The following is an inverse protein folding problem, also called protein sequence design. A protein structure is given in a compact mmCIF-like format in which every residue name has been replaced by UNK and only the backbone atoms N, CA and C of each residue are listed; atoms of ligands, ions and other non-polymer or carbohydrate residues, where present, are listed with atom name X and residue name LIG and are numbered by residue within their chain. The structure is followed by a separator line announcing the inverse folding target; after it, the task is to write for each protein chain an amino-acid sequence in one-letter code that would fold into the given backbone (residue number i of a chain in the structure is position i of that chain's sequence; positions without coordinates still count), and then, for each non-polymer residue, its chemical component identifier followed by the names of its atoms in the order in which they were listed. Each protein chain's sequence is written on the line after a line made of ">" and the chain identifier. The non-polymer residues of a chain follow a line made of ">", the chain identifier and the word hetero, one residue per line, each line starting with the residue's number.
data_IF_713404539386
#
_entry.id   IF_713404539386
#
_cell.length_a   1.000
_cell.length_b   1.000
_cell.length_c   1.000
_cell.angle_alpha   90.00
_cell.angle_beta   90.00
_cell.angle_gamma   90.00
#
_symmetry.space_group_name_H-M   'P 1'
#
loop_
_entity.id
_entity.type
_entity.pdbx_description
1 polymer ?
#
# COMPACT_ATOMS: atom_id res chain seq x y z
N UNK A 1 -10.29 -20.03 -13.20
CA UNK A 1 -9.77 -19.60 -11.87
C UNK A 1 -10.83 -20.62 -11.28
N UNK A 2 -11.09 -20.03 -10.19
CA UNK A 2 -11.39 -20.39 -8.88
C UNK A 2 -12.93 -21.12 -9.41
N UNK A 3 -13.56 -21.35 -10.23
CA UNK A 3 -14.69 -21.55 -11.11
C UNK A 3 -14.43 -23.05 -11.55
N UNK A 4 -13.36 -23.12 -12.02
CA UNK A 4 -12.66 -24.65 -12.88
C UNK A 4 -12.25 -25.36 -11.68
N UNK A 5 -11.61 -24.67 -10.62
CA UNK A 5 -11.35 -25.51 -9.47
C UNK A 5 -12.28 -25.98 -9.33
N UNK A 6 -13.68 -25.55 -8.55
CA UNK A 6 -14.82 -25.89 -7.68
C UNK A 6 -15.44 -27.00 -8.53
N UNK A 7 -15.56 -26.77 -9.94
CA UNK A 7 -15.99 -27.96 -11.00
C UNK A 7 -14.91 -28.66 -10.90
N UNK A 8 -13.74 -28.85 -10.75
CA UNK A 8 -12.79 -29.89 -10.50
C UNK A 8 -12.88 -30.88 -9.61
N UNK A 9 -13.95 -30.53 -8.56
CA UNK A 9 -13.61 -30.81 -7.22
C UNK A 9 -15.25 -31.46 -6.67
N UNK A 10 -15.96 -31.32 -7.85
CA UNK A 10 -17.36 -31.44 -7.86
C UNK A 10 -18.30 -30.66 -6.96
N UNK A 11 -17.75 -29.31 -6.77
CA UNK A 11 -18.93 -28.56 -5.63
C UNK A 11 -20.19 -28.57 -6.68
N UNK A 12 -21.34 -28.25 -5.66
CA UNK A 12 -22.69 -27.96 -6.27
C UNK A 12 -22.05 -26.07 -6.96
N UNK A 13 -23.06 -26.30 -7.70
CA UNK A 13 -22.60 -24.96 -9.36
C UNK A 13 -23.28 -24.26 -8.53
N UNK A 14 -24.26 -23.82 -7.04
CA UNK A 14 -24.73 -22.58 -6.56
C UNK A 14 -23.87 -22.17 -5.33
N UNK A 15 -22.78 -22.90 -4.81
CA UNK A 15 -22.07 -22.63 -3.74
C UNK A 15 -21.63 -21.08 -3.94
N UNK A 16 -20.93 -21.16 -5.15
CA UNK A 16 -20.28 -20.06 -5.52
C UNK A 16 -21.03 -18.61 -6.52
N UNK A 17 -21.10 -17.72 -6.69
CA UNK A 17 -22.04 -16.85 -7.63
C UNK A 17 -21.07 -16.24 -7.67
N UNK A 18 -20.57 -15.41 -9.23
CA UNK A 18 -19.84 -13.99 -9.20
C UNK A 18 -20.93 -13.40 -10.18
N UNK A 19 -21.15 -12.06 -9.54
CA UNK A 19 -22.09 -11.07 -10.13
C UNK A 19 -20.95 -9.78 -10.23
N UNK A 20 -21.03 -9.27 -11.55
CA UNK A 20 -20.68 -8.17 -11.36
C UNK A 20 -21.50 -7.04 -11.91
N UNK A 21 -21.26 -6.12 -10.86
CA UNK A 21 -22.66 -5.26 -10.93
C UNK A 21 -21.76 -3.83 -10.85
N UNK A 22 -22.84 -2.92 -10.55
CA UNK A 22 -22.06 -1.22 -10.41
C UNK A 22 -22.92 -1.08 -8.98
N UNK A 23 -22.30 0.35 -8.33
CA UNK A 23 -22.70 0.33 -6.66
C UNK A 23 -23.68 0.41 -6.40
N UNK A 24 -24.94 0.54 -7.26
CA UNK A 24 -26.08 0.84 -7.00
C UNK A 24 -26.65 -0.59 -6.54
N UNK A 25 -26.40 -1.38 -7.56
CA UNK A 25 -26.90 -2.93 -7.26
C UNK A 25 -26.08 -3.42 -5.99
N UNK A 26 -24.60 -2.96 -5.93
CA UNK A 26 -24.15 -3.58 -4.58
C UNK A 26 -25.10 -2.84 -3.42
N UNK A 27 -25.28 -1.07 -3.36
CA UNK A 27 -25.77 -1.20 -2.03
C UNK A 27 -27.42 -1.94 -2.06
N UNK A 28 -27.91 -2.08 -2.78
CA UNK A 28 -29.60 -3.20 -2.86
C UNK A 28 -28.63 -4.20 -2.00
N UNK A 29 -28.07 -4.95 -2.96
CA UNK A 29 -27.89 -6.16 -2.48
C UNK A 29 -27.58 -6.16 -1.06
N UNK A 30 -26.96 -5.05 -0.33
CA UNK A 30 -25.94 -5.07 1.38
C UNK A 30 -27.49 -4.83 1.70
N UNK A 31 -28.59 -4.16 1.78
CA UNK A 31 -30.17 -4.12 2.24
C UNK A 31 -30.45 -5.41 2.24
N UNK A 32 -30.24 -6.42 1.76
CA UNK A 32 -31.13 -7.68 1.51
C UNK A 32 -30.90 -8.48 2.90
N UNK A 33 -32.75 -8.60 2.89
CA UNK A 33 -32.45 -9.47 4.58
C UNK A 33 -31.97 -10.86 4.44
N UNK A 34 -31.99 -11.57 3.22
CA UNK A 34 -31.51 -12.61 2.92
C UNK A 34 -30.06 -12.37 3.09
N UNK A 35 -29.17 -11.74 3.10
CA UNK A 35 -27.47 -12.19 3.50
C UNK A 35 -27.37 -12.23 5.00
N UNK A 36 -26.98 -13.55 5.04
CA UNK A 36 -26.36 -14.12 6.35
C UNK A 36 -25.25 -13.57 6.86
N UNK A 37 -24.09 -12.75 6.00
CA UNK A 37 -23.23 -11.97 6.52
C UNK A 37 -22.52 -11.61 5.32
N UNK A 38 -21.74 -10.67 5.81
CA UNK A 38 -21.00 -9.39 4.63
C UNK A 38 -20.01 -9.08 4.71
N UNK A 39 -19.04 -9.69 4.08
CA UNK A 39 -17.38 -8.95 4.28
C UNK A 39 -17.20 -8.23 3.48
N UNK A 40 -16.64 -7.38 3.37
CA UNK A 40 -16.42 -6.12 2.57
C UNK A 40 -14.65 -6.13 2.42
N UNK A 41 -14.19 -5.64 1.46
CA UNK A 41 -13.06 -5.42 1.39
C UNK A 41 -12.80 -4.17 0.60
N UNK A 42 -12.21 -2.94 1.00
CA UNK A 42 -11.76 -1.89 0.23
C UNK A 42 -11.74 -0.32 1.17
N UNK A 43 -12.12 0.69 1.02
CA UNK A 43 -12.13 2.01 1.90
C UNK A 43 -13.09 2.16 2.74
N UNK A 44 -12.53 2.88 3.33
CA UNK A 44 -12.97 3.17 5.03
C UNK A 44 -14.43 3.95 4.78
N UNK A 45 -14.74 4.89 3.90
CA UNK A 45 -16.11 5.48 3.31
C UNK A 45 -16.73 4.54 2.73
N UNK A 46 -16.66 4.03 1.57
CA UNK A 46 -17.43 2.27 1.55
C UNK A 46 -17.75 1.67 2.33
N UNK A 47 -16.64 1.46 3.43
CA UNK A 47 -17.20 0.22 4.40
C UNK A 47 -18.00 1.02 5.37
N UNK A 48 -18.25 1.94 5.95
CA UNK A 48 -19.22 2.38 6.82
C UNK A 48 -20.39 2.68 6.23
N UNK A 49 -20.59 3.10 4.64
CA UNK A 49 -22.02 2.92 4.04
C UNK A 49 -22.36 1.84 3.70
N UNK A 50 -21.31 0.52 3.99
CA UNK A 50 -21.97 -0.76 4.01
C UNK A 50 -22.58 -1.53 5.05
N UNK A 51 -21.73 -1.03 6.65
CA UNK A 51 -22.44 -1.02 8.10
C UNK A 51 -23.40 -0.55 7.66
N UNK A 52 -23.64 0.66 7.04
CA UNK A 52 -24.91 1.71 7.38
C UNK A 52 -26.51 0.74 6.61
N UNK A 53 -25.49 0.10 5.41
CA UNK A 53 -26.54 0.07 4.70
C UNK A 53 -27.01 -1.63 5.26
N UNK A 54 -26.49 -2.20 6.07
CA UNK A 54 -26.63 -3.70 6.89
C UNK A 54 -27.22 -3.50 7.90
N UNK A 55 -27.14 -2.55 8.77
CA UNK A 55 -27.77 -1.98 10.29
C UNK A 55 -29.16 -2.60 10.30
N UNK A 56 -29.97 -2.11 9.34
CA UNK A 56 -31.62 -2.25 9.70
C UNK A 56 -32.11 -3.77 9.86
N UNK A 57 -31.22 -4.31 9.09
CA UNK A 57 -31.31 -6.00 9.12
C UNK A 57 -30.55 -6.98 9.57
N UNK A 58 -29.64 -6.07 10.70
CA UNK A 58 -28.89 -6.72 11.62
C UNK A 58 -28.21 -7.46 11.13
N UNK A 59 -27.80 -7.32 9.94
CA UNK A 59 -27.03 -8.42 9.14
C UNK A 59 -25.53 -8.68 9.36
N UNK A 60 -25.00 -9.24 10.11
CA UNK A 60 -23.26 -9.30 10.63
C UNK A 60 -22.19 -8.94 9.83
N UNK A 61 -21.20 -8.03 9.91
CA UNK A 61 -20.76 -7.44 8.87
C UNK A 61 -19.06 -7.54 9.24
N UNK A 62 -17.92 -7.92 8.29
CA UNK A 62 -16.78 -8.02 8.65
C UNK A 62 -16.29 -6.97 7.55
N UNK A 63 -15.26 -5.97 7.97
CA UNK A 63 -14.78 -4.83 7.21
C UNK A 63 -13.25 -4.91 7.13
N UNK A 64 -12.51 -5.36 5.93
CA UNK A 64 -11.07 -4.72 5.80
C UNK A 64 -11.06 -3.86 4.93
N UNK A 65 -10.78 -2.88 5.99
CA UNK A 65 -10.29 -1.52 5.13
C UNK A 65 -9.14 -1.20 5.06
N UNK A 66 -8.80 0.28 4.71
CA UNK A 66 -8.13 0.92 4.27
C UNK A 66 -6.49 0.75 5.83
N UNK A 67 -5.38 1.13 5.40
CA UNK A 67 -4.32 0.98 6.82
C UNK A 67 -3.57 2.70 5.53
N UNK A 68 -2.50 2.80 7.46
CA UNK A 68 -1.19 3.93 6.67
C UNK A 68 0.06 3.23 7.48
N UNK A 69 0.09 2.21 7.60
CA UNK A 69 1.25 1.04 8.40
C UNK A 69 2.08 1.75 8.77
N UNK A 70 2.73 1.74 9.98
CA UNK A 70 4.07 2.39 10.13
C UNK A 70 5.24 1.33 10.26
N UNK A 71 6.80 1.73 9.81
CA UNK A 71 7.43 1.00 9.68
C UNK A 71 8.31 1.44 10.86
N UNK A 72 8.46 0.80 12.25
CA UNK A 72 9.15 1.82 13.47
C UNK A 72 10.22 1.01 13.85
N UNK A 73 11.61 1.99 12.88
CA UNK A 73 13.22 1.70 12.92
C UNK A 73 13.79 2.11 14.14
N UNK A 74 13.79 1.15 14.87
CA UNK A 74 14.67 1.47 16.20
C UNK A 74 16.26 2.11 16.54
N UNK A 75 16.79 2.78 16.99
CA UNK A 75 18.33 2.95 17.22
C UNK A 75 19.37 2.19 16.93
N UNK A 76 20.09 2.17 16.24
CA UNK A 76 21.19 1.53 15.54
C UNK A 76 20.48 -0.03 15.27
N UNK A 77 19.47 0.01 14.89
CA UNK A 77 19.46 -0.96 14.02
C UNK A 77 20.20 -1.27 12.32
N UNK A 78 20.28 -2.39 11.93
CA UNK A 78 21.02 -2.59 10.96
C UNK A 78 20.47 -2.84 9.77
N UNK A 79 20.14 -1.11 9.01
CA UNK A 79 19.21 -0.66 7.64
C UNK A 79 19.74 -1.72 6.67
N UNK A 80 21.09 -1.99 6.36
CA UNK A 80 21.56 -2.43 4.95
C UNK A 80 20.86 -4.30 5.07
N UNK A 81 20.94 -4.57 6.31
CA UNK A 81 20.22 -5.99 6.88
C UNK A 81 18.38 -6.00 6.52
N UNK A 82 17.90 -4.69 6.79
CA UNK A 82 16.45 -4.86 6.62
C UNK A 82 16.33 -4.30 5.17
N UNK A 83 16.88 -3.69 4.32
CA UNK A 83 17.26 -2.83 3.11
C UNK A 83 15.69 -3.29 2.20
N UNK A 84 15.96 -4.71 1.52
CA UNK A 84 15.33 -5.59 1.28
C UNK A 84 13.93 -5.72 1.64
N UNK A 85 13.61 -5.87 2.95
CA UNK A 85 12.23 -5.72 3.32
C UNK A 85 11.35 -4.45 3.24
N UNK A 86 12.30 -3.58 3.41
CA UNK A 86 11.53 -2.19 3.30
C UNK A 86 11.24 -2.14 2.29
N UNK A 87 12.27 -2.39 0.75
CA UNK A 87 11.66 -2.06 -0.29
C UNK A 87 10.56 -2.88 -0.84
N UNK A 88 10.43 -4.33 -0.30
CA UNK A 88 9.39 -4.91 -0.50
C UNK A 88 7.74 -4.56 0.40
N UNK A 89 8.18 -4.18 1.72
CA UNK A 89 6.93 -3.23 2.87
C UNK A 89 6.54 -2.54 1.67
N UNK A 90 6.66 -1.52 0.83
CA UNK A 90 6.54 -0.32 0.38
C UNK A 90 5.90 -0.63 -1.12
N UNK A 91 6.56 -1.04 -1.81
CA UNK A 91 6.64 -1.26 -3.19
C UNK A 91 5.77 -2.50 -3.70
N UNK A 92 5.74 -4.02 -2.89
CA UNK A 92 4.92 -4.67 -3.59
C UNK A 92 3.85 -4.43 -3.87
N UNK A 93 3.32 -4.61 -5.46
CA UNK A 93 1.84 -4.42 -6.05
C UNK A 93 1.84 -2.42 -6.05
N UNK A 94 2.79 -2.47 -6.51
CA UNK A 94 3.16 -0.69 -6.09
C UNK A 94 2.41 -0.14 -5.30
N UNK A 95 3.05 -0.43 -4.00
CA UNK A 95 1.85 -0.03 -3.05
C UNK A 95 0.45 0.26 -2.56
N UNK A 96 -0.07 -0.79 -3.58
CA UNK A 96 -1.48 -0.90 -3.96
C UNK A 96 -1.87 -2.29 -2.94
N UNK A 97 -1.30 -2.24 -1.35
CA UNK A 97 -2.03 -3.16 -0.60
C UNK A 97 -2.20 -1.96 0.77
N UNK A 98 -3.22 -2.97 1.33
CA UNK A 98 -4.03 -2.24 2.39
C UNK A 98 -2.78 -2.59 4.03
N UNK A 99 -1.94 -3.57 4.01
CA UNK A 99 -1.08 -3.95 4.59
C UNK A 99 0.00 -3.49 4.32
N UNK A 100 0.21 -2.45 2.83
CA UNK A 100 1.94 -2.11 2.63
C UNK A 100 2.05 -1.19 3.82
N UNK A 101 3.57 -1.09 4.07
CA UNK A 101 3.92 -0.13 5.07
C UNK A 101 4.10 1.06 4.00
N UNK A 102 3.50 2.38 4.60
CA UNK A 102 3.52 3.74 4.08
C UNK A 102 4.34 4.96 4.75
N UNK A 103 4.57 4.40 5.88
CA UNK A 103 5.30 5.60 6.80
C UNK A 103 6.61 4.79 7.75
N UNK A 104 7.92 5.09 7.15
CA UNK A 104 8.92 4.59 7.87
C UNK A 104 9.52 5.73 8.92
N UNK A 105 9.12 5.56 10.19
CA UNK A 105 9.19 5.99 11.35
C UNK A 105 10.94 5.77 11.62
N UNK A 106 11.74 6.69 11.54
CA UNK A 106 13.29 6.66 12.10
C UNK A 106 14.01 7.66 12.88
N UNK A 107 14.54 7.54 13.83
CA UNK A 107 15.66 8.21 14.78
C UNK A 107 15.58 9.13 13.56
N UNK A 108 16.33 10.59 14.49
CA UNK A 108 16.59 12.03 13.62
C UNK A 108 17.77 11.88 13.02
N UNK A 109 18.84 11.04 13.78
CA UNK A 109 20.33 10.62 13.70
C UNK A 109 20.61 9.43 12.14
N UNK A 110 19.36 8.48 11.88
CA UNK A 110 19.37 7.54 11.27
C UNK A 110 18.58 8.18 9.80
N UNK A 111 18.06 9.21 9.56
CA UNK A 111 17.25 9.89 8.38
C UNK A 111 17.77 9.51 7.50
N UNK A 112 19.09 10.24 7.06
CA UNK A 112 20.15 10.59 5.86
C UNK A 112 20.29 8.91 5.34
N UNK A 113 20.64 8.20 6.58
CA UNK A 113 21.36 7.10 6.39
C UNK A 113 20.10 6.19 5.50
N UNK A 114 18.86 6.06 5.92
CA UNK A 114 17.77 5.27 5.33
C UNK A 114 17.56 6.19 4.33
N UNK A 115 17.56 7.39 3.91
CA UNK A 115 17.38 7.51 2.47
C UNK A 115 18.16 7.30 1.32
N UNK A 116 19.76 7.64 1.65
CA UNK A 116 20.69 7.15 1.19
C UNK A 116 20.76 5.92 0.68
N UNK A 117 20.32 4.82 1.67
CA UNK A 117 20.16 3.71 1.28
C UNK A 117 19.17 2.94 0.12
N UNK A 118 18.15 3.54 0.48
CA UNK A 118 16.94 3.43 -0.52
C UNK A 118 16.53 3.93 -1.79
N UNK A 119 17.59 5.14 -1.18
CA UNK A 119 17.29 6.31 -2.92
C UNK A 119 17.71 5.09 -4.04
N UNK A 120 18.92 4.55 -4.47
CA UNK A 120 19.54 4.10 -5.21
C UNK A 120 18.35 2.68 -5.92
N UNK A 121 17.60 2.24 -4.61
CA UNK A 121 17.41 1.00 -4.89
C UNK A 121 15.64 1.46 -5.14
N UNK A 122 15.42 2.46 -5.16
CA UNK A 122 14.24 2.70 -5.18
C UNK A 122 14.44 3.57 -6.90
N UNK A 123 15.53 4.32 -7.38
CA UNK A 123 15.86 4.63 -8.54
C UNK A 123 15.70 3.55 -9.64
N UNK A 124 16.38 2.26 -9.34
CA UNK A 124 16.75 0.86 -9.87
C UNK A 124 15.11 0.07 -9.81
N UNK A 125 14.46 0.07 -9.49
CA UNK A 125 12.92 -0.17 -9.90
C UNK A 125 12.71 -0.25 -11.09
N UNK A 126 12.77 -1.29 -12.23
CA UNK A 126 12.18 -1.02 -13.64
C UNK A 126 10.61 -1.14 -13.32
N UNK A 127 9.84 0.16 -14.27
CA UNK A 127 8.82 -0.02 -14.32
C UNK A 127 8.38 -0.65 -15.76
N UNK A 128 7.40 -1.19 -15.87
CA UNK A 128 6.96 -1.98 -17.19
C UNK A 128 5.52 -2.98 -16.90
N UNK A 129 5.13 -3.85 -17.93
CA UNK A 129 4.26 -4.70 -17.99
C UNK A 129 4.77 -6.45 -17.73
N UNK A 130 4.39 -7.04 -17.22
CA UNK A 130 4.96 -8.55 -17.43
C UNK A 130 4.25 -9.30 -18.20
N UNK A 131 3.13 -8.79 -18.58
CA UNK A 131 2.29 -9.39 -20.25
C UNK A 131 2.67 -9.08 -20.99
N UNK A 132 4.14 -9.62 -21.70
CA UNK A 132 4.72 -9.59 -22.72
C UNK A 132 3.91 -10.57 -23.72
N UNK A 133 3.24 -9.68 -25.11
CA UNK A 133 2.42 -10.58 -26.01
C UNK A 133 3.39 -12.08 -26.42
N UNK A 134 4.59 -12.39 -26.07
CA UNK A 134 5.32 -13.05 -26.45
C UNK A 134 5.79 -14.41 -25.30
N UNK A 135 5.39 -13.80 -24.29
CA UNK A 135 5.80 -14.50 -22.78
C UNK A 135 4.79 -14.39 -21.51
N UNK A 136 3.66 -15.58 -21.44
CA UNK A 136 3.49 -15.56 -20.32
C UNK A 136 4.15 -15.65 -19.59
N UNK A 137 4.65 -14.84 -18.31
CA UNK A 137 5.41 -14.71 -17.23
C UNK A 137 6.34 -15.32 -16.61
N UNK A 138 7.06 -15.45 -17.92
CA UNK A 138 9.03 -16.29 -17.51
C UNK A 138 9.51 -14.69 -17.89
N UNK A 139 10.14 -14.22 -16.44
CA UNK A 139 11.62 -14.14 -16.84
C UNK A 139 12.48 -14.63 -17.81
N UNK A 140 12.82 -13.56 -18.79
CA UNK A 140 13.57 -14.00 -19.99
C UNK A 140 15.02 -14.42 -18.95
N UNK A 141 15.75 -15.58 -19.41
CA UNK A 141 16.88 -16.15 -19.06
C UNK A 141 18.22 -15.14 -19.72
N UNK A 142 17.76 -14.16 -19.76
CA UNK A 142 18.40 -13.23 -19.95
C UNK A 142 18.61 -11.79 -19.71
N UNK A 143 17.76 -11.41 -18.20
CA UNK A 143 17.81 -10.30 -17.20
C UNK A 143 17.17 -8.78 -18.32
N UNK A 144 17.07 -8.73 -19.39
CA UNK A 144 16.76 -7.71 -19.77
C UNK A 144 15.47 -7.29 -20.04
N UNK A 145 13.89 -8.06 -20.22
CA UNK A 145 13.05 -8.00 -19.62
C UNK A 145 12.25 -8.14 -18.24
N UNK A 146 13.53 -8.20 -17.39
CA UNK A 146 12.94 -8.04 -15.43
C UNK A 146 12.17 -7.04 -15.23
N UNK A 147 10.76 -6.79 -14.85
CA UNK A 147 9.75 -6.10 -14.62
C UNK A 147 9.54 -6.00 -13.06
N UNK A 148 10.24 -4.60 -11.95
CA UNK A 148 9.89 -5.18 -10.38
C UNK A 148 8.98 -4.55 -10.36
N UNK A 149 8.37 -3.36 -11.07
CA UNK A 149 6.88 -2.99 -10.73
C UNK A 149 6.16 -2.76 -12.15
N UNK A 150 4.94 -3.18 -11.60
CA UNK A 150 4.07 -3.18 -12.68
C UNK A 150 3.16 -1.93 -12.68
N UNK A 151 2.00 -1.97 -13.17
CA UNK A 151 1.07 -0.58 -13.72
C UNK A 151 0.43 -0.46 -12.41
N UNK A 152 0.07 0.67 -11.96
CA UNK A 152 -1.45 0.82 -11.07
C UNK A 152 -3.02 0.32 -11.76
N UNK A 153 -3.62 -0.17 -10.66
CA UNK A 153 -4.98 -0.56 -11.34
C UNK A 153 -6.06 0.62 -12.05
N UNK A 154 -5.66 1.58 -12.10
CA UNK A 154 -6.15 2.76 -12.45
C UNK A 154 -5.59 4.01 -12.29
N UNK A 155 -5.42 5.37 -12.92
CA UNK A 155 -4.93 6.30 -12.92
C UNK A 155 -5.90 7.13 -12.37
N UNK A 156 -6.92 7.01 -12.10
CA UNK A 156 -7.89 7.82 -11.13
C UNK A 156 -7.76 8.41 -10.21
N UNK A 157 -6.50 8.34 -9.44
CA UNK A 157 -5.90 8.81 -8.16
C UNK A 157 -4.69 9.71 -8.43
N UNK A 158 -3.84 9.52 -9.37
CA UNK A 158 -2.92 9.99 -10.34
C UNK A 158 -2.67 11.59 -9.58
N UNK A 159 -3.96 12.64 -10.15
CA UNK A 159 -4.06 13.82 -9.61
C UNK A 159 -4.10 13.66 -8.14
N UNK A 160 -4.68 12.78 -7.31
CA UNK A 160 -4.93 13.25 -5.77
C UNK A 160 -3.54 12.55 -4.89
N UNK A 161 -2.55 11.53 -5.90
CA UNK A 161 -1.53 11.17 -5.33
C UNK A 161 -0.72 12.85 -5.54
N UNK A 162 -0.50 13.24 -7.06
CA UNK A 162 0.24 14.14 -7.16
C UNK A 162 0.08 15.82 -6.61
N UNK A 163 -1.26 15.41 -6.18
CA UNK A 163 -1.60 16.92 -5.14
C UNK A 163 -0.97 16.33 -3.42
N UNK A 164 -1.01 15.33 -3.11
CA UNK A 164 -0.31 15.29 -1.93
C UNK A 164 1.11 14.89 -2.14
N UNK A 165 1.64 14.77 -2.46
CA UNK A 165 3.06 15.14 -2.69
C UNK A 165 3.34 16.28 -2.81
N UNK A 166 2.75 17.43 -3.27
CA UNK A 166 2.97 19.06 -3.97
C UNK A 166 2.85 19.44 -2.63
N UNK A 167 1.93 19.53 -1.82
CA UNK A 167 1.18 19.80 -0.60
C UNK A 167 2.30 19.31 0.47
N UNK A 168 2.44 17.83 0.42
CA UNK A 168 4.04 17.85 1.41
C UNK A 168 5.52 18.28 1.41
N UNK A 169 5.58 18.66 -0.41
CA UNK A 169 6.91 18.84 -0.54
C UNK A 169 6.67 20.84 -0.19
N UNK A 170 5.40 21.56 -0.44
CA UNK A 170 5.07 23.02 0.06
C UNK A 170 5.01 23.49 1.32
N UNK A 171 5.00 22.35 2.34
CA UNK A 171 5.05 22.41 4.13
C UNK A 171 6.71 21.93 4.46
N UNK A 172 7.75 21.78 3.56
CA UNK A 172 8.80 21.29 3.79
C UNK A 172 9.44 20.00 3.83
N UNK A 173 8.80 19.01 3.13
CA UNK A 173 8.99 17.48 3.07
C UNK A 173 9.61 17.29 1.82
N UNK A 174 10.81 16.43 1.78
CA UNK A 174 11.91 17.05 0.60
C UNK A 174 11.95 15.60 -0.39
N UNK A 175 11.10 15.60 -1.37
CA UNK A 175 11.11 15.30 -3.02
C UNK A 175 12.41 14.61 -3.28
N UNK A 176 13.13 13.95 -3.02
CA UNK A 176 14.06 12.92 -3.49
C UNK A 176 14.13 12.25 -4.84
N UNK A 177 12.94 11.87 -5.08
CA UNK A 177 12.67 11.03 -6.45
C UNK A 177 11.59 10.90 -6.97
N UNK A 178 10.76 10.58 -7.95
CA UNK A 178 9.44 9.97 -8.71
C UNK A 178 8.61 11.34 -8.39
N UNK A 179 7.66 10.62 -7.52
CA UNK A 179 6.36 12.46 -6.98
C UNK A 179 5.67 12.50 -8.33
N UNK A 180 4.95 11.93 -9.48
CA UNK A 180 4.74 12.30 -10.79
C UNK A 180 4.56 10.46 -11.77
N UNK A 181 2.92 10.83 -12.38
CA UNK A 181 2.58 10.03 -13.69
C UNK A 181 3.65 9.48 -14.32
N UNK A 182 4.09 8.96 -15.04
CA UNK A 182 4.78 8.63 -16.14
C UNK A 182 4.46 7.69 -17.51
N UNK A 183 4.59 7.53 -18.40
CA UNK A 183 4.23 7.17 -19.81
C UNK A 183 5.55 6.63 -19.89
N UNK A 184 5.19 4.71 -20.06
CA UNK A 184 6.43 4.07 -20.63
C UNK A 184 6.28 4.13 -21.47
N UNK A 185 7.14 3.76 -23.19
CA UNK A 185 7.37 4.11 -24.15
C UNK A 185 7.14 2.41 -24.85
N UNK A 186 7.29 1.53 -24.19
CA UNK A 186 7.28 0.67 -25.09
C UNK A 186 5.47 0.08 -24.11
N UNK A 187 5.15 0.41 -23.28
CA UNK A 187 3.50 0.44 -22.96
C UNK A 187 3.10 1.68 -22.44
N UNK A 188 2.34 2.63 -23.52
CA UNK A 188 2.04 3.48 -22.98
C UNK A 188 0.52 3.68 -22.48
N UNK A 189 -0.27 2.89 -22.94
CA UNK A 189 -1.51 2.51 -22.12
C UNK A 189 -1.63 2.26 -20.70
N UNK A 190 -0.19 1.69 -20.29
CA UNK A 190 -0.55 1.06 -18.79
C UNK A 190 -0.49 2.12 -17.81
N UNK A 191 -0.97 2.56 -16.89
CA UNK A 191 -1.34 3.42 -15.55
C UNK A 191 0.07 3.52 -14.83
N UNK A 192 1.49 4.26 -15.25
CA UNK A 192 2.51 4.11 -14.44
C UNK A 192 2.62 5.44 -13.71
N UNK A 193 3.00 5.33 -12.27
CA UNK A 193 3.56 6.35 -11.37
C UNK A 193 5.19 6.00 -10.82
N UNK A 194 5.46 6.74 -10.97
CA UNK A 194 7.02 6.56 -10.39
C UNK A 194 7.59 6.34 -9.07
N UNK A 195 8.04 5.40 -8.98
CA UNK A 195 8.76 4.88 -7.42
C UNK A 195 8.87 6.18 -6.74
N UNK A 196 8.48 6.01 -5.40
CA UNK A 196 8.72 7.58 -5.01
C UNK A 196 9.36 8.19 -3.52
N UNK A 197 10.01 8.90 -3.38
CA UNK A 197 10.99 8.89 -1.71
C UNK A 197 10.98 10.56 -1.45
N UNK A 198 10.01 10.43 -0.38
CA UNK A 198 10.10 11.82 0.40
C UNK A 198 10.97 11.51 1.80
N UNK A 199 11.26 12.46 2.25
CA UNK A 199 12.29 12.66 3.24
C UNK A 199 11.48 13.64 4.15
N UNK A 200 11.68 14.05 5.30
CA UNK A 200 11.33 15.06 6.64
C UNK A 200 9.63 15.57 6.47
N UNK A 201 9.26 14.23 6.17
CA UNK A 201 8.06 14.05 6.62
C UNK A 201 7.09 14.40 7.99
N UNK A 202 6.61 15.51 8.07
CA UNK A 202 5.72 16.16 9.40
C UNK A 202 4.75 14.89 9.67
N UNK A 203 4.69 14.89 10.77
CA UNK A 203 3.30 13.98 11.21
C UNK A 203 2.07 14.80 10.53
N UNK A 204 2.07 16.45 10.84
CA UNK A 204 0.37 17.44 10.23
C UNK A 204 0.36 17.22 8.82
N UNK A 205 1.21 16.75 7.82
CA UNK A 205 1.67 16.49 6.92
C UNK A 205 -0.21 15.52 6.12
N UNK A 206 -0.56 15.70 5.44
CA UNK A 206 -1.61 15.29 5.09
C UNK A 206 -1.07 13.51 4.48
N UNK A 207 0.03 14.14 3.58
CA UNK A 207 0.52 12.49 3.28
C UNK A 207 0.72 11.39 4.27
N UNK A 208 0.59 12.08 5.15
CA UNK A 208 1.51 11.22 6.78
C UNK A 208 0.16 10.60 7.04
N UNK A 209 -0.98 11.03 7.10
CA UNK A 209 -2.45 10.72 7.81
C UNK A 209 -3.34 9.75 6.68
N UNK A 210 -3.51 10.57 5.16
CA UNK A 210 -4.33 9.88 4.23
C UNK A 210 -3.71 8.49 3.83
N UNK A 211 -4.00 7.95 3.71
CA UNK A 211 -3.60 6.42 2.91
C UNK A 211 -3.13 6.62 1.33
N UNK A 212 -2.46 6.85 0.90
CA UNK A 212 -1.65 7.12 -0.31
C UNK A 212 -2.01 5.60 -1.22
N UNK A 213 -1.76 4.57 -0.93
CA UNK A 213 -2.30 3.08 -1.71
C UNK A 213 -1.32 3.50 -3.28
N UNK A 214 0.02 3.53 -2.96
CA UNK A 214 0.96 4.07 -4.20
C UNK A 214 2.14 4.00 -4.31
N UNK A 215 3.33 3.94 -4.89
CA UNK A 215 4.49 3.68 -4.84
C UNK A 215 5.01 5.03 -3.96
N UNK A 216 4.79 5.56 -2.95
CA UNK A 216 5.52 5.97 -2.08
C UNK A 216 6.09 6.10 -0.80
N UNK A 217 7.47 6.13 -1.02
CA UNK A 217 8.14 5.27 0.55
C UNK A 217 8.45 7.08 1.51
N UNK A 218 7.78 7.29 2.42
CA UNK A 218 7.77 8.54 3.47
C UNK A 218 8.44 7.65 4.91
N UNK A 219 9.83 8.84 4.80
CA UNK A 219 10.51 8.99 5.85
C UNK A 219 10.60 9.82 6.62
N UNK A 220 9.86 9.60 7.83
CA UNK A 220 9.68 10.46 9.09
C UNK A 220 10.51 10.51 10.09
N UNK A 221 10.92 11.44 10.44
CA UNK A 221 12.28 11.28 11.74
C UNK A 221 11.39 11.72 13.20
N UNK A 222 11.89 10.85 13.68
CA UNK A 222 11.85 11.08 15.66
C UNK A 222 12.93 11.01 16.50
N UNK A 223 12.32 11.99 17.57
CA UNK A 223 13.77 11.72 18.66
C UNK A 223 13.95 10.97 19.23
N UNK A 224 13.16 10.59 19.97
CA UNK A 224 12.95 8.98 20.97
C UNK A 224 11.96 8.10 20.58
N UNK A 225 12.39 7.14 21.01
CA UNK A 225 11.14 5.72 20.96
C UNK A 225 9.99 5.84 21.38
N UNK A 226 9.71 6.69 22.18
CA UNK A 226 8.55 6.89 22.71
C UNK A 226 7.92 7.97 22.18
N UNK A 227 8.44 9.02 21.45
CA UNK A 227 7.68 9.95 20.23
C UNK A 227 7.14 8.85 18.92
N UNK A 228 8.65 7.93 18.97
CA UNK A 228 8.51 6.88 17.47
C UNK A 228 6.84 6.20 17.58
N UNK A 229 6.67 5.64 19.00
CA UNK A 229 5.40 5.28 19.30
C UNK A 229 4.41 5.68 18.77
N UNK A 230 4.44 7.05 19.59
CA UNK A 230 3.22 7.97 19.23
C UNK A 230 3.12 8.29 18.05
N UNK A 231 3.86 8.59 17.18
CA UNK A 231 4.14 8.82 16.00
C UNK A 231 3.28 7.97 14.80
N UNK A 232 3.72 6.40 15.40
CA UNK A 232 3.11 4.86 14.97
C UNK A 232 1.40 5.24 15.06
N UNK A 233 1.07 5.66 16.21
CA UNK A 233 -0.47 5.43 17.23
C UNK A 233 -0.78 7.06 16.12
N UNK A 234 -0.36 7.94 15.56
CA UNK A 234 -1.03 9.08 15.58
C UNK A 234 -1.83 9.27 14.07
N UNK A 235 -2.98 7.81 14.15
CA UNK A 235 -3.65 8.03 12.50
C UNK A 235 -4.97 7.29 12.64
N UNK A 236 -5.95 7.20 11.87
CA UNK A 236 -6.91 7.18 12.41
C UNK A 236 -7.11 5.74 11.58
N UNK A 237 -6.38 4.87 11.08
CA UNK A 237 -5.81 3.40 11.01
C UNK A 237 -5.68 2.88 11.53
N UNK A 238 -5.87 1.67 11.83
CA UNK A 238 -5.02 0.51 13.06
C UNK A 238 -5.17 -1.04 12.06
N UNK A 239 -4.72 -1.17 11.20
CA UNK A 239 -4.19 -2.37 10.24
C UNK A 239 -3.08 -3.12 10.53
N UNK A 240 -2.23 -2.86 10.32
CA UNK A 240 -0.86 -3.25 10.57
C UNK A 240 0.58 -2.47 10.69
N UNK A 241 1.60 -3.10 11.72
CA UNK A 241 2.69 -2.26 11.50
C UNK A 241 3.94 -3.45 12.16
N UNK A 242 4.82 -2.67 11.63
CA UNK A 242 6.42 -4.00 11.84
C UNK A 242 7.24 -2.95 13.22
N UNK A 243 8.06 -3.45 13.63
CA UNK A 243 9.25 -3.23 14.68
C UNK A 243 10.61 -3.91 13.74
N UNK A 244 11.25 -2.92 13.52
CA UNK A 244 12.61 -3.11 13.16
C UNK A 244 13.79 -3.26 14.43
N UNK A 245 14.70 -3.55 14.98
CA UNK A 245 15.34 -3.41 16.34
C UNK A 245 16.66 -4.66 15.98
N UNK A 246 17.65 -4.14 16.30
CA UNK A 246 18.87 -5.66 16.89
C UNK A 246 18.25 -6.68 17.71
N UNK A 247 17.32 -6.20 18.46
CA UNK A 247 17.12 -6.87 19.85
C UNK A 247 15.86 -7.25 19.42
N UNK A 248 15.00 -8.63 19.43
CA UNK A 248 13.85 -9.07 19.34
C UNK A 248 12.73 -8.79 20.75
N UNK A 249 13.22 -8.85 22.01
CA UNK A 249 12.61 -8.66 23.25
C UNK A 249 12.12 -7.21 23.41
N UNK A 250 13.43 -6.21 22.94
CA UNK A 250 13.12 -5.11 22.45
C UNK A 250 11.90 -4.56 21.40
N UNK A 251 12.00 -5.12 20.51
CA UNK A 251 10.90 -5.11 19.36
C UNK A 251 9.73 -5.70 20.10
N UNK A 252 9.62 -6.71 21.16
CA UNK A 252 8.38 -6.95 21.76
C UNK A 252 7.76 -6.31 22.83
N UNK A 253 8.55 -5.13 23.10
CA UNK A 253 8.07 -4.42 24.01
C UNK A 253 7.51 -3.45 24.05
N UNK A 254 7.88 -2.69 22.29
CA UNK A 254 7.21 -1.53 21.67
C UNK A 254 6.06 -2.08 21.22
#
# INVERSE_FOLDING_TARGET
>A
GVYRCLDACGAPRDIVQLVACGPMAVEALTRDARLAHITFIGSDAVGRRVAEAAAPQLTPTTLELGGKDPALILPGTDLSFFASMFMRACFQAMGQNCIGIERFLVPDSMQDDLAALVEPRIAALRCGSTLDETRFGLASDKGEDVVDAGAMISDARFDALEALIADAVAQGARLVLGGKRVVHEKWPMGHYFAPTLLTHVQPTMRIAQEEVFGPVFLVMPYSDVEQGIQLANNTPYGLGASVFGRDHAECKRV
#
